data_IF_377862775687
#
_entry.id   IF_377862775687
#
_cell.length_a   1.000
_cell.length_b   1.000
_cell.length_c   1.000
_cell.angle_alpha   90.00
_cell.angle_beta   90.00
_cell.angle_gamma   90.00
#
_symmetry.space_group_name_H-M   'P 1'
#
loop_
_entity.id
_entity.type
_entity.pdbx_description
1 polymer ?
#
# COMPACT_ATOMS: atom_id res chain seq x y z
N UNK A 1 -8.09 -1.10 -16.56
CA UNK A 1 -8.28 -2.18 -16.37
C UNK A 1 -9.56 -1.89 -15.30
N UNK A 2 -10.60 -3.13 -15.41
CA UNK A 2 -11.14 -3.17 -13.78
C UNK A 2 -10.72 -3.71 -12.54
N UNK A 3 -10.55 -3.21 -11.55
CA UNK A 3 -9.76 -3.87 -10.39
C UNK A 3 -11.11 -4.04 -8.86
N UNK A 4 -10.48 -5.52 -8.34
CA UNK A 4 -11.04 -5.22 -6.81
C UNK A 4 -9.74 -5.24 -6.44
N UNK A 5 -10.30 -4.17 -4.84
CA UNK A 5 -9.10 -3.62 -4.28
C UNK A 5 -9.33 -4.01 -2.70
N UNK A 6 -8.95 -5.19 -2.75
CA UNK A 6 -8.51 -5.95 -1.00
C UNK A 6 -7.93 -4.92 -0.06
N UNK A 7 -8.17 -5.07 1.28
CA UNK A 7 -7.67 -4.51 2.42
C UNK A 7 -7.25 -2.84 1.67
N UNK A 8 -8.22 -2.10 1.51
CA UNK A 8 -7.99 -0.96 0.50
C UNK A 8 -7.69 0.55 1.36
N UNK A 9 -7.69 -0.14 2.76
CA UNK A 9 -7.98 0.79 3.63
C UNK A 9 -8.37 2.34 3.68
N UNK A 10 -7.29 3.37 3.57
CA UNK A 10 -7.91 5.02 3.18
C UNK A 10 -7.89 4.86 1.58
N UNK A 11 -7.61 3.80 1.08
CA UNK A 11 -7.53 4.30 -0.76
C UNK A 11 -6.24 4.85 -1.66
N UNK A 12 -4.73 4.47 -0.30
CA UNK A 12 -4.00 5.25 -1.07
C UNK A 12 -3.17 4.60 -2.58
N UNK A 13 -3.39 3.07 -2.14
CA UNK A 13 -2.93 2.26 -3.89
C UNK A 13 -4.40 2.52 -4.99
N UNK A 14 -5.18 2.37 -4.43
CA UNK A 14 -6.77 2.78 -5.55
C UNK A 14 -6.83 4.09 -5.99
N UNK A 15 -5.91 5.41 -5.02
CA UNK A 15 -5.99 7.08 -5.52
C UNK A 15 -5.19 6.85 -6.61
N UNK A 16 -4.04 5.97 -6.43
CA UNK A 16 -2.94 5.96 -7.75
C UNK A 16 -3.08 5.18 -8.86
N UNK A 17 -4.08 4.34 -8.59
CA UNK A 17 -4.92 3.51 -9.98
C UNK A 17 -5.80 3.91 -10.77
N UNK A 18 -6.95 5.06 -9.87
CA UNK A 18 -7.77 5.74 -10.45
C UNK A 18 -7.15 6.72 -11.33
N UNK A 19 -5.84 7.60 -10.53
CA UNK A 19 -5.42 8.81 -11.55
C UNK A 19 -4.53 8.30 -12.71
N UNK A 20 -4.12 7.10 -12.60
CA UNK A 20 -3.42 6.36 -14.20
C UNK A 20 -4.76 5.80 -14.79
N UNK A 21 -5.79 5.81 -14.39
CA UNK A 21 -7.00 5.56 -15.54
C UNK A 21 -7.79 4.32 -15.32
N UNK A 22 -7.66 3.63 -14.34
CA UNK A 22 -8.24 2.20 -13.71
C UNK A 22 -9.29 2.44 -13.14
N UNK A 23 -10.70 1.67 -13.44
CA UNK A 23 -11.67 1.57 -12.63
C UNK A 23 -11.83 0.63 -11.08
N UNK A 24 -12.36 0.97 -10.33
CA UNK A 24 -11.83 0.58 -9.08
C UNK A 24 -13.22 0.16 -9.14
N UNK A 25 -13.95 -1.41 -9.51
CA UNK A 25 -14.89 -1.70 -9.63
C UNK A 25 -15.39 -2.33 -8.02
N UNK A 26 -14.42 -2.87 -7.56
CA UNK A 26 -14.92 -3.44 -5.42
C UNK A 26 -13.62 -2.62 -4.87
N UNK A 27 -13.93 -2.00 -3.86
CA UNK A 27 -12.81 -1.83 -2.82
C UNK A 27 -13.91 -2.40 -1.45
N UNK A 28 -12.56 -3.49 -0.67
CA UNK A 28 -13.31 -3.98 0.72
C UNK A 28 -12.47 -3.51 1.51
N UNK A 29 -12.85 -3.27 3.16
CA UNK A 29 -11.77 -3.00 4.09
C UNK A 29 -13.15 -3.54 5.55
N UNK A 30 -12.04 -3.57 6.64
CA UNK A 30 -13.03 -4.03 7.75
C UNK A 30 -13.14 -2.52 8.65
N UNK A 31 -11.90 -2.10 8.58
CA UNK A 31 -11.91 -0.49 9.19
C UNK A 31 -13.12 0.43 8.74
N UNK A 32 -13.48 0.40 9.99
CA UNK A 32 -14.96 1.70 10.23
C UNK A 32 -14.05 3.03 9.64
N UNK A 33 -13.23 3.56 10.22
CA UNK A 33 -12.32 4.85 9.98
C UNK A 33 -11.83 5.19 8.27
N UNK A 34 -11.80 3.28 8.11
CA UNK A 34 -10.97 3.78 6.46
C UNK A 34 -12.15 4.10 5.45
N UNK A 35 -13.24 3.18 6.23
CA UNK A 35 -14.50 3.35 5.20
C UNK A 35 -14.87 4.78 5.00
N UNK A 36 -15.32 5.54 6.48
CA UNK A 36 -15.26 7.04 6.46
C UNK A 36 -14.54 7.89 5.73
N UNK A 37 -13.19 7.30 5.57
CA UNK A 37 -11.89 8.30 4.63
C UNK A 37 -11.99 7.99 3.36
N UNK A 38 -12.73 6.93 2.81
CA UNK A 38 -12.37 6.33 1.59
C UNK A 38 -13.71 6.95 1.16
N UNK A 39 -15.13 6.63 1.39
CA UNK A 39 -16.30 7.20 0.98
C UNK A 39 -16.48 8.75 0.83
N UNK A 40 -15.51 9.49 1.51
CA UNK A 40 -15.61 11.46 1.37
C UNK A 40 -14.30 11.36 0.28
N UNK A 41 -13.55 10.31 -0.29
CA UNK A 41 -12.64 10.63 -1.61
C UNK A 41 -12.85 10.17 -2.90
N UNK A 42 -13.67 9.31 -2.97
CA UNK A 42 -14.29 8.08 -4.46
C UNK A 42 -15.42 8.07 -4.54
N UNK A 43 -15.68 8.23 -5.66
CA UNK A 43 -17.09 8.75 -6.40
C UNK A 43 -17.59 7.02 -6.00
N UNK A 44 -17.25 6.02 -5.76
CA UNK A 44 -17.61 4.77 -5.33
C UNK A 44 -17.14 4.55 -4.14
N UNK A 45 -18.30 3.83 -3.22
CA UNK A 45 -18.08 3.20 -1.26
C UNK A 45 -17.23 2.14 -1.43
N UNK A 46 -16.67 2.43 -0.29
CA UNK A 46 -15.83 0.87 0.19
C UNK A 46 -17.21 -0.10 0.91
N UNK A 47 -16.93 -1.11 0.14
CA UNK A 47 -17.56 -1.99 1.30
C UNK A 47 -16.93 -2.78 2.48
N UNK A 48 -18.09 -2.11 3.77
CA UNK A 48 -16.98 -2.96 5.12
C UNK A 48 -17.33 -3.79 5.82
N UNK A 49 -16.67 -5.18 4.66
CA UNK A 49 -17.02 -6.25 4.81
C UNK A 49 -15.40 -7.41 4.75
N UNK A 50 -15.65 -8.16 5.59
CA UNK A 50 -14.55 -9.26 5.93
C UNK A 50 -14.37 -9.53 4.59
N UNK A 51 -12.69 -9.42 4.31
CA UNK A 51 -12.71 -10.43 2.42
C UNK A 51 -12.74 -12.10 2.75
N UNK A 52 -12.86 -12.76 4.22
CA UNK A 52 -13.53 -13.79 4.52
C UNK A 52 -15.11 -14.26 4.28
N UNK A 53 -15.59 -13.03 4.52
CA UNK A 53 -16.73 -13.04 4.12
C UNK A 53 -17.53 -13.06 2.35
N UNK A 54 -16.16 -12.72 1.22
CA UNK A 54 -16.35 -12.42 -0.09
C UNK A 54 -16.21 -13.74 -0.78
N UNK A 55 -17.73 -13.92 -1.36
CA UNK A 55 -17.40 -15.01 -2.68
C UNK A 55 -17.45 -14.03 -4.14
N UNK A 56 -16.51 -15.35 -4.52
CA UNK A 56 -16.02 -15.14 -5.60
C UNK A 56 -17.15 -14.98 -7.13
N UNK A 57 -18.30 -15.35 -7.01
CA UNK A 57 -19.47 -15.66 -7.30
C UNK A 57 -20.54 -14.34 -7.64
N UNK A 58 -20.05 -13.40 -6.39
CA UNK A 58 -20.56 -11.85 -5.85
C UNK A 58 -19.69 -11.50 -6.36
N UNK A 59 -18.55 -11.25 -6.85
CA UNK A 59 -17.63 -10.13 -7.35
C UNK A 59 -17.89 -9.58 -8.72
N UNK A 60 -17.77 -8.36 -8.53
CA UNK A 60 -18.02 -7.52 -10.38
C UNK A 60 -16.91 -8.65 -11.47
N UNK A 61 -17.25 -8.49 -12.53
CA UNK A 61 -15.99 -8.89 -13.62
C UNK A 61 -14.80 -7.70 -13.66
N UNK A 62 -13.81 -8.19 -13.43
CA UNK A 62 -12.75 -7.34 -13.10
C UNK A 62 -11.22 -8.11 -13.98
N UNK A 63 -10.40 -6.95 -14.30
CA UNK A 63 -8.63 -8.09 -14.68
C UNK A 63 -8.04 -7.90 -13.99
N UNK A 64 -7.46 -7.35 -13.16
CA UNK A 64 -6.81 -7.11 -11.48
C UNK A 64 -7.30 -7.17 -10.46
N UNK A 65 -7.16 -8.33 -9.51
CA UNK A 65 -7.08 -8.13 -7.93
C UNK A 65 -5.68 -7.58 -7.54
N UNK A 66 -6.18 -6.54 -6.36
CA UNK A 66 -5.08 -5.42 -5.95
C UNK A 66 -5.15 -5.99 -4.05
N UNK A 67 -4.16 -5.83 -3.40
CA UNK A 67 -3.80 -5.61 -1.86
C UNK A 67 -2.84 -5.86 -1.21
N UNK A 68 -3.22 -5.17 -0.37
CA UNK A 68 -1.72 -5.07 0.86
C UNK A 68 -2.17 -5.58 2.04
N UNK A 69 -1.85 -7.12 2.32
CA UNK A 69 -2.36 -8.00 3.47
C UNK A 69 -1.77 -7.85 4.52
N UNK A 70 -1.91 -7.93 5.59
CA UNK A 70 -1.04 -7.90 6.92
C UNK A 70 -0.07 -9.04 7.34
N UNK A 71 1.30 -8.58 7.41
CA UNK A 71 2.65 -9.49 7.70
C UNK A 71 2.81 -9.71 9.10
N UNK A 72 1.56 -9.54 9.90
CA UNK A 72 1.67 -9.55 11.62
C UNK A 72 1.89 -11.04 11.92
N UNK A 73 2.06 -12.11 11.17
CA UNK A 73 1.28 -13.31 11.72
C UNK A 73 2.41 -14.47 11.62
N UNK A 74 3.31 -14.05 10.28
CA UNK A 74 4.12 -14.48 10.07
C UNK A 74 5.31 -15.18 10.86
N UNK A 75 5.51 -15.97 11.38
CA UNK A 75 6.48 -16.07 12.44
C UNK A 75 7.21 -17.43 12.46
N UNK A 76 8.86 -17.49 12.09
CA UNK A 76 9.13 -18.96 11.39
C UNK A 76 9.09 -20.09 12.43
N UNK A 77 8.82 -20.22 13.86
CA UNK A 77 8.25 -21.13 14.85
C UNK A 77 6.26 -21.84 14.39
N UNK A 78 5.98 -20.45 13.39
CA UNK A 78 4.72 -21.25 13.22
C UNK A 78 4.02 -21.83 12.02
N UNK A 79 5.35 -21.83 11.00
CA UNK A 79 4.91 -22.48 9.46
C UNK A 79 4.90 -23.91 9.81
N UNK A 80 5.59 -24.63 10.40
CA UNK A 80 4.89 -26.14 10.83
C UNK A 80 4.21 -26.25 11.95
N UNK A 81 3.69 -25.79 12.69
CA UNK A 81 2.66 -25.99 14.00
C UNK A 81 1.55 -26.03 14.34
N UNK A 82 1.21 -24.76 13.55
CA UNK A 82 0.06 -24.44 13.48
C UNK A 82 -0.57 -23.83 12.75
N UNK A 83 -1.79 -23.89 11.93
CA UNK A 83 -2.89 -23.14 11.15
C UNK A 83 -4.09 -22.43 11.68
N UNK A 84 -3.55 -22.38 12.39
CA UNK A 84 -4.39 -21.11 13.44
C UNK A 84 -3.67 -19.43 13.84
N UNK A 85 -3.09 -18.68 13.07
CA UNK A 85 -2.77 -17.36 13.28
C UNK A 85 -3.38 -16.81 11.98
N UNK A 86 -4.96 -16.32 12.81
CA UNK A 86 -5.73 -15.37 11.86
C UNK A 86 -5.24 -14.84 10.81
N UNK A 87 -3.94 -14.31 10.88
CA UNK A 87 -3.49 -13.20 10.20
C UNK A 87 -2.69 -13.86 8.53
N UNK A 88 -2.24 -15.44 8.85
CA UNK A 88 -2.02 -15.99 8.11
C UNK A 88 -3.34 -16.73 7.25
N UNK A 89 -4.39 -16.97 7.60
CA UNK A 89 -5.46 -16.76 6.78
C UNK A 89 -5.82 -15.59 6.44
N UNK A 90 -5.06 -14.31 5.95
CA UNK A 90 -5.94 -12.86 5.30
C UNK A 90 -5.23 -13.57 3.99
N UNK A 91 -3.79 -13.66 3.65
CA UNK A 91 -3.10 -14.05 2.49
C UNK A 91 -3.69 -15.37 2.00
N UNK A 92 -4.37 -16.51 2.49
CA UNK A 92 -5.00 -17.76 1.75
C UNK A 92 -6.56 -16.92 1.54
N UNK A 93 -6.76 -15.89 2.06
CA UNK A 93 -8.49 -15.52 1.72
C UNK A 93 -8.09 -15.30 0.08
N UNK A 94 -7.06 -14.54 -0.01
CA UNK A 94 -6.58 -13.33 -1.46
C UNK A 94 -6.57 -15.21 -2.83
N UNK A 95 -5.28 -15.80 -1.65
CA UNK A 95 -5.87 -17.00 -2.90
C UNK A 95 -6.76 -17.55 -3.27
N UNK A 96 -7.76 -18.07 -1.81
CA UNK A 96 -9.23 -18.66 -2.45
C UNK A 96 -9.66 -17.42 -3.25
N UNK A 97 -9.78 -16.29 -3.61
CA UNK A 97 -11.09 -15.19 -4.25
C UNK A 97 -9.58 -15.96 -5.91
N UNK A 98 -8.75 -15.52 -5.77
CA UNK A 98 -8.06 -15.99 -7.02
C UNK A 98 -8.29 -17.30 -7.50
N UNK A 99 -8.63 -17.90 -6.82
CA UNK A 99 -9.02 -19.78 -7.31
C UNK A 99 -10.07 -19.29 -7.88
N UNK A 100 -11.41 -18.85 -7.52
CA UNK A 100 -12.68 -18.94 -7.72
C UNK A 100 -12.92 -17.75 -8.48
N UNK A 101 -12.45 -16.91 -9.11
CA UNK A 101 -12.25 -15.97 -9.77
C UNK A 101 -11.44 -16.07 -11.09
N UNK A 102 -10.32 -16.68 -10.87
CA UNK A 102 -9.21 -16.48 -12.28
C UNK A 102 -8.92 -15.10 -13.41
N UNK A 103 -8.29 -14.50 -12.31
CA UNK A 103 -8.55 -13.30 -12.88
C UNK A 103 -7.33 -13.41 -13.88
N UNK A 104 -7.10 -11.97 -14.80
CA UNK A 104 -5.70 -12.35 -15.51
C UNK A 104 -4.79 -11.92 -14.92
N UNK A 105 -5.08 -10.96 -13.92
CA UNK A 105 -4.05 -10.29 -13.24
C UNK A 105 -3.91 -10.31 -11.42
N UNK A 106 -2.87 -10.00 -10.79
CA UNK A 106 -2.91 -9.71 -9.10
C UNK A 106 -1.95 -8.78 -8.79
N UNK A 107 -1.71 -8.22 -8.02
CA UNK A 107 -0.90 -7.11 -7.45
C UNK A 107 -1.18 -7.29 -5.78
N UNK A 108 -0.37 -7.67 -5.31
CA UNK A 108 -0.29 -7.57 -3.96
C UNK A 108 1.09 -7.01 -3.28
N UNK A 109 1.01 -6.52 -2.55
CA UNK A 109 1.87 -5.31 -1.79
C UNK A 109 2.11 -6.29 -0.21
N UNK A 110 3.15 -5.42 0.04
CA UNK A 110 3.87 -6.19 1.48
C UNK A 110 5.07 -4.94 2.37
N UNK A 111 5.49 -5.44 2.74
CA UNK A 111 6.62 -4.53 3.63
C UNK A 111 7.67 -5.32 3.47
N UNK A 112 9.20 -4.97 3.22
CA UNK A 112 10.59 -5.55 2.80
C UNK A 112 10.40 -7.22 4.11
N UNK A 113 10.17 -6.78 4.98
CA UNK A 113 10.27 -7.67 6.30
C UNK A 113 10.35 -9.39 5.76
N UNK A 114 8.93 -9.33 4.76
CA UNK A 114 8.26 -10.64 3.99
C UNK A 114 9.79 -11.27 3.70
N UNK A 115 10.55 -10.75 2.79
CA UNK A 115 11.76 -10.95 2.52
C UNK A 115 12.64 -11.97 3.07
N UNK A 116 13.02 -12.05 4.22
CA UNK A 116 14.05 -11.92 5.40
C UNK A 116 12.89 -13.45 6.31
N UNK A 117 11.45 -13.25 6.22
CA UNK A 117 11.04 -13.81 7.18
C UNK A 117 11.30 -15.95 7.12
N UNK A 118 10.76 -16.31 8.11
CA UNK A 118 11.46 -17.80 8.16
C UNK A 118 12.82 -17.94 7.54
N UNK A 119 13.58 -17.12 7.45
CA UNK A 119 15.01 -16.87 6.62
C UNK A 119 14.21 -17.15 5.28
N UNK A 120 13.48 -16.64 4.65
CA UNK A 120 12.94 -16.59 3.75
C UNK A 120 11.89 -17.98 3.35
N UNK A 121 12.02 -18.62 3.42
CA UNK A 121 11.00 -20.05 3.40
C UNK A 121 9.33 -19.42 3.34
N UNK A 122 8.72 -18.04 3.96
CA UNK A 122 7.67 -18.13 3.85
C UNK A 122 7.70 -16.90 2.55
N UNK A 123 8.24 -16.00 1.95
CA UNK A 123 7.96 -15.60 0.57
C UNK A 123 8.34 -16.60 -0.56
N UNK A 124 8.65 -18.11 -0.07
CA UNK A 124 8.94 -19.24 -1.03
C UNK A 124 7.70 -19.78 -1.05
N UNK A 125 7.19 -19.99 0.01
CA UNK A 125 5.95 -20.56 0.29
C UNK A 125 4.65 -20.25 -0.56
N UNK A 126 4.72 -18.55 -0.45
CA UNK A 126 3.79 -17.69 -1.10
C UNK A 126 3.85 -17.84 -2.46
N UNK A 127 4.74 -17.47 -3.16
CA UNK A 127 5.25 -17.68 -4.72
C UNK A 127 4.94 -18.84 -4.94
N UNK A 128 4.99 -20.23 -4.50
CA UNK A 128 4.72 -21.76 -4.71
C UNK A 128 3.41 -21.31 -4.62
N UNK A 129 2.35 -21.19 -3.27
CA UNK A 129 0.74 -21.50 -3.51
C UNK A 129 0.34 -20.62 -4.63
N UNK A 130 1.15 -19.12 -4.58
CA UNK A 130 0.37 -18.01 -5.44
C UNK A 130 0.79 -19.12 -7.48
N UNK A 131 1.56 -19.53 -7.58
CA UNK A 131 1.84 -20.46 -8.99
C UNK A 131 1.07 -21.03 -9.00
N UNK A 132 0.65 -22.23 -7.62
CA UNK A 132 -0.03 -23.07 -8.10
C UNK A 132 -1.61 -23.58 -7.77
N UNK A 133 -2.03 -22.60 -7.34
CA UNK A 133 -3.55 -21.79 -7.53
C UNK A 133 -4.16 -22.76 -8.93
N UNK A 134 -5.37 -23.42 -8.35
CA UNK A 134 -6.33 -24.10 -8.84
C UNK A 134 -6.00 -25.21 -9.60
N UNK A 135 -4.55 -25.69 -9.98
CA UNK A 135 -4.12 -26.41 -10.51
C UNK A 135 -4.56 -27.62 -10.32
N UNK A 136 -5.43 -28.41 -9.45
CA UNK A 136 -6.43 -29.43 -9.20
C UNK A 136 -7.72 -29.30 -9.80
N UNK A 137 -7.53 -28.80 -10.02
CA UNK A 137 -9.15 -27.81 -11.07
C UNK A 137 -8.69 -27.48 -12.33
N UNK A 138 -7.51 -28.12 -12.49
CA UNK A 138 -7.34 -28.06 -14.50
C UNK A 138 -6.86 -26.28 -14.71
N UNK A 139 -6.55 -25.66 -13.77
CA UNK A 139 -6.04 -24.33 -14.26
C UNK A 139 -4.55 -24.45 -14.17
N UNK A 140 -3.93 -23.25 -15.05
CA UNK A 140 -2.29 -23.02 -15.06
C UNK A 140 -1.55 -22.72 -13.67
N UNK A 141 -2.69 -21.48 -12.96
CA UNK A 141 -1.86 -20.69 -11.78
C UNK A 141 -1.32 -19.68 -12.61
N UNK A 142 -0.21 -19.30 -11.95
CA UNK A 142 -0.07 -17.81 -12.32
C UNK A 142 1.51 -17.87 -12.51
N UNK A 143 2.33 -17.01 -13.14
CA UNK A 143 3.67 -16.71 -13.22
C UNK A 143 3.80 -15.41 -12.20
N UNK A 144 4.65 -15.68 -10.99
CA UNK A 144 4.42 -14.60 -10.05
C UNK A 144 5.91 -14.23 -9.69
N UNK A 145 5.97 -12.72 -9.87
CA UNK A 145 7.53 -12.24 -9.71
C UNK A 145 7.34 -11.32 -8.44
N UNK A 146 8.27 -11.13 -7.76
CA UNK A 146 8.93 -10.12 -6.92
C UNK A 146 9.56 -8.83 -6.81
N UNK A 147 9.30 -7.84 -6.80
CA UNK A 147 10.13 -6.69 -6.98
C UNK A 147 10.07 -5.70 -6.08
N UNK A 148 10.78 -5.51 -5.20
CA UNK A 148 11.53 -4.28 -4.51
C UNK A 148 11.90 -3.09 -4.36
N UNK A 149 10.73 -1.85 -4.21
CA UNK A 149 10.65 -0.84 -4.86
C UNK A 149 10.93 0.09 -3.41
N UNK A 150 11.75 1.00 -3.88
CA UNK A 150 11.42 2.30 -2.99
C UNK A 150 10.82 3.69 -3.26
N UNK A 151 9.48 4.04 -3.06
CA UNK A 151 8.80 5.13 -3.29
C UNK A 151 9.57 6.04 -3.93
N UNK A 152 10.75 6.56 -2.97
CA UNK A 152 11.53 7.80 -3.50
C UNK A 152 11.89 7.79 -4.66
N UNK A 153 11.95 6.77 -5.04
CA UNK A 153 12.46 5.87 -6.47
C UNK A 153 11.18 6.89 -7.59
N UNK A 154 10.13 6.60 -7.45
CA UNK A 154 9.08 7.42 -8.22
C UNK A 154 8.23 8.47 -7.20
N UNK A 155 9.45 9.43 -7.24
CA UNK A 155 8.35 10.96 -6.90
C UNK A 155 8.00 11.35 -5.54
N UNK A 156 8.10 9.73 -5.24
CA UNK A 156 7.25 10.29 -3.48
C UNK A 156 8.63 10.78 -2.55
N UNK A 157 8.23 12.03 -1.28
CA UNK A 157 9.51 12.48 -0.51
C UNK A 157 9.72 11.67 0.53
N UNK A 158 10.08 10.58 0.24
CA UNK A 158 10.04 9.58 1.85
C UNK A 158 10.60 8.19 0.99
N UNK A 159 11.83 7.69 2.09
CA UNK A 159 12.32 6.58 2.02
C UNK A 159 11.42 5.26 2.22
N UNK A 160 10.76 5.15 1.08
CA UNK A 160 10.04 3.93 1.67
C UNK A 160 9.92 2.62 1.16
N UNK A 161 10.25 1.42 1.34
CA UNK A 161 10.86 0.37 0.63
C UNK A 161 9.41 -0.47 1.05
N UNK A 162 8.57 -1.23 -0.56
CA UNK A 162 7.88 -2.35 -0.50
C UNK A 162 8.38 -2.86 -1.46
N UNK A 163 7.41 -4.52 -1.01
CA UNK A 163 7.71 -5.64 -1.93
C UNK A 163 6.17 -5.68 -2.98
N UNK A 164 6.08 -5.89 -3.84
CA UNK A 164 5.15 -6.30 -4.71
C UNK A 164 5.45 -6.91 -5.71
N UNK A 165 4.34 -7.88 -5.30
CA UNK A 165 4.05 -9.35 -6.14
C UNK A 165 3.57 -9.54 -7.39
N UNK A 166 3.38 -9.55 -8.34
CA UNK A 166 2.58 -9.45 -9.58
C UNK A 166 2.78 -11.00 -10.26
N UNK A 167 1.43 -10.80 -10.31
CA UNK A 167 1.41 -12.14 -10.59
C UNK A 167 0.38 -12.09 -12.14
N UNK A 168 0.79 -12.97 -12.84
CA UNK A 168 0.11 -12.53 -14.35
C UNK A 168 -0.48 -14.24 -14.63
N UNK A 169 -1.56 -14.42 -15.00
CA UNK A 169 -1.84 -15.89 -15.61
C UNK A 169 -1.58 -16.79 -16.38
N UNK A 170 -1.16 -17.99 -16.54
CA UNK A 170 -0.44 -18.61 -17.12
C UNK A 170 -1.44 -19.03 -18.11
N UNK A 171 -2.66 -18.54 -18.44
CA UNK A 171 -3.56 -19.11 -19.31
C UNK A 171 -2.50 -17.85 -20.68
N UNK A 172 -2.11 -17.13 -20.23
CA UNK A 172 -1.00 -16.45 -21.16
C UNK A 172 0.50 -16.81 -21.75
N UNK A 173 0.46 -17.07 -23.04
CA UNK A 173 1.70 -17.68 -23.45
C UNK A 173 2.85 -17.03 -23.07
N UNK A 174 3.81 -17.86 -22.72
CA UNK A 174 5.63 -17.76 -22.21
C UNK A 174 5.55 -16.31 -23.05
N UNK A 175 5.34 -16.21 -24.20
CA UNK A 175 6.17 -14.85 -24.77
C UNK A 175 5.52 -13.45 -24.10
N UNK A 176 4.21 -13.83 -23.83
CA UNK A 176 3.67 -12.68 -24.00
C UNK A 176 3.91 -12.10 -22.24
N UNK A 177 3.71 -13.13 -21.49
CA UNK A 177 4.21 -13.01 -19.84
C UNK A 177 5.76 -12.56 -19.89
N UNK A 178 6.74 -13.14 -20.70
CA UNK A 178 8.23 -12.09 -21.02
C UNK A 178 8.00 -10.55 -21.28
N UNK A 179 7.05 -10.43 -22.26
CA UNK A 179 6.57 -8.73 -22.55
C UNK A 179 6.12 -8.36 -21.14
N UNK A 180 5.13 -8.75 -20.66
CA UNK A 180 4.69 -8.39 -19.32
C UNK A 180 5.69 -8.25 -18.29
N UNK A 181 6.75 -8.80 -18.20
CA UNK A 181 7.42 -8.72 -17.03
C UNK A 181 8.47 -7.55 -17.81
N UNK A 182 8.87 -7.38 -18.84
CA UNK A 182 9.91 -6.49 -18.98
C UNK A 182 9.03 -5.17 -18.78
N UNK A 183 7.76 -4.97 -19.01
CA UNK A 183 7.41 -3.57 -18.41
C UNK A 183 6.93 -3.36 -17.12
N UNK A 184 7.07 -4.39 -16.14
CA UNK A 184 6.63 -4.25 -14.83
C UNK A 184 7.87 -5.23 -13.92
N UNK A 185 8.52 -4.04 -12.98
CA UNK A 185 8.06 -3.19 -12.36
C UNK A 185 7.75 -1.54 -13.18
N UNK A 186 7.71 -0.67 -12.90
CA UNK A 186 7.69 0.91 -13.86
C UNK A 186 9.55 0.60 -13.51
N UNK A 187 9.97 2.08 -14.64
CA UNK A 187 11.26 2.46 -14.34
C UNK A 187 11.34 3.41 -13.63
N UNK A 188 12.40 3.29 -12.18
CA UNK A 188 12.53 4.87 -11.48
C UNK A 188 11.87 6.13 -12.31
N UNK A 189 11.90 7.14 -12.09
CA UNK A 189 11.70 8.71 -12.19
C UNK A 189 12.74 9.06 -11.68
N UNK A 190 13.05 8.91 -10.31
CA UNK A 190 14.30 9.80 -9.69
C UNK A 190 15.56 8.60 -9.19
N UNK A 191 16.50 9.30 -8.77
CA UNK A 191 17.77 9.09 -8.42
C UNK A 191 17.70 9.66 -6.83
N UNK A 192 19.07 9.26 -6.15
CA UNK A 192 19.26 9.92 -5.11
C UNK A 192 19.79 11.25 -4.89
N UNK A 193 19.97 11.77 -5.82
CA UNK A 193 20.44 12.96 -6.56
C UNK A 193 19.30 14.12 -6.37
N UNK A 194 18.16 13.75 -6.88
CA UNK A 194 16.75 14.32 -7.65
C UNK A 194 15.80 13.74 -6.81
N UNK A 195 15.99 12.91 -5.40
CA UNK A 195 14.64 12.78 -4.48
C UNK A 195 13.72 14.04 -4.03
N UNK A 196 12.59 14.15 -3.64
CA UNK A 196 11.92 14.81 -2.93
C UNK A 196 12.29 15.13 -1.80
N UNK A 197 12.17 16.42 -1.27
CA UNK A 197 12.85 16.58 0.08
C UNK A 197 11.81 17.32 0.99
N UNK A 198 11.47 17.24 2.18
CA UNK A 198 10.31 17.27 3.04
C UNK A 198 10.01 18.94 3.17
N UNK A 199 11.56 19.67 2.33
CA UNK A 199 10.91 21.03 2.09
C UNK A 199 10.21 21.54 0.85
N UNK A 200 10.32 20.58 -0.14
CA UNK A 200 9.53 20.82 -1.21
C UNK A 200 8.20 19.73 -0.95
N UNK A 201 7.77 18.81 -0.07
CA UNK A 201 6.87 18.30 0.20
C UNK A 201 5.87 19.32 1.28
N UNK A 202 6.92 19.57 2.16
CA UNK A 202 5.33 20.37 3.66
C UNK A 202 6.02 22.19 3.59
N UNK A 203 7.33 22.37 3.06
CA UNK A 203 7.85 23.80 3.51
C UNK A 203 6.97 25.00 3.17
N UNK A 204 5.92 24.53 2.58
CA UNK A 204 4.68 26.09 1.62
C UNK A 204 3.32 25.69 3.31
N UNK A 205 3.15 24.67 3.70
CA UNK A 205 2.76 24.88 5.32
C UNK A 205 2.89 25.76 5.86
N UNK A 206 1.32 26.50 6.17
CA UNK A 206 1.64 27.50 7.74
C UNK A 206 2.05 26.59 8.61
N UNK A 207 2.68 27.09 10.04
CA UNK A 207 2.27 26.26 11.25
C UNK A 207 1.19 26.18 11.80
N UNK A 208 0.61 24.82 12.36
CA UNK A 208 -1.03 24.26 12.41
C UNK A 208 -1.64 25.20 13.65
N UNK A 209 -1.00 25.92 14.20
CA UNK A 209 -1.66 26.75 15.75
C UNK A 209 -1.84 28.44 15.18
N UNK A 210 -2.06 28.44 13.28
CA UNK A 210 -2.43 29.39 12.82
C UNK A 210 -3.74 30.04 12.53
N UNK A 211 -4.53 31.01 11.99
CA UNK A 211 -6.04 30.89 11.35
C UNK A 211 -5.53 30.38 10.29
N UNK A 212 -4.45 30.71 9.79
CA UNK A 212 -4.12 30.51 8.26
C UNK A 212 -4.76 28.56 8.42
N UNK A 213 -3.87 28.06 9.33
CA UNK A 213 -4.05 26.59 9.03
C UNK A 213 -4.89 25.65 8.87
N UNK A 214 -6.04 26.86 10.01
CA UNK A 214 -7.38 26.50 9.95
C UNK A 214 -8.43 25.96 8.72
N UNK A 215 -8.00 26.30 7.76
CA UNK A 215 -8.48 26.33 6.20
C UNK A 215 -7.64 25.44 5.52
N UNK A 216 -6.91 24.33 6.55
CA UNK A 216 -6.19 23.30 5.92
C UNK A 216 -6.81 22.66 6.65
N UNK A 217 -7.38 21.23 5.31
CA UNK A 217 -7.85 20.12 5.60
C UNK A 217 -7.02 19.15 6.70
N UNK A 218 -7.25 18.62 7.53
CA UNK A 218 -6.43 17.31 8.73
C UNK A 218 -4.81 18.28 9.15
N UNK A 219 -4.70 19.62 8.94
CA UNK A 219 -3.49 20.58 9.58
C UNK A 219 -3.63 21.08 10.95
N UNK A 220 -3.50 19.31 11.54
CA UNK A 220 -3.20 19.01 13.28
C UNK A 220 -2.26 18.47 13.70
N UNK A 221 -1.56 18.32 14.60
CA UNK A 221 -1.27 17.16 15.22
C UNK A 221 -1.13 16.65 16.66
N UNK A 222 -0.75 16.19 17.16
CA UNK A 222 -0.33 15.69 18.81
C UNK A 222 0.56 16.77 19.47
N UNK A 223 -0.02 16.81 21.08
CA UNK A 223 0.70 17.77 21.77
C UNK A 223 1.85 17.16 22.59
N UNK A 224 2.12 15.89 22.33
CA UNK A 224 3.06 14.98 22.45
C UNK A 224 4.52 15.98 22.88
N UNK A 225 5.38 15.83 23.89
CA UNK A 225 6.52 16.81 23.75
C UNK A 225 7.78 15.94 22.47
N UNK A 226 8.63 16.74 22.17
CA UNK A 226 9.64 16.10 21.34
C UNK A 226 10.98 16.37 22.01
N UNK A 227 11.57 14.67 21.68
CA UNK A 227 12.83 14.17 22.41
C UNK A 227 13.16 13.70 21.52
N UNK A 228 14.70 14.47 21.18
CA UNK A 228 15.79 14.05 20.19
C UNK A 228 16.60 13.07 20.74
N UNK A 229 16.62 11.50 20.58
CA UNK A 229 17.63 10.27 21.31
C UNK A 229 17.94 9.27 19.98
N UNK A 230 17.66 9.31 18.91
CA UNK A 230 18.45 8.72 18.11
C UNK A 230 16.81 7.67 17.59
N UNK A 231 16.20 7.16 18.31
CA UNK A 231 14.86 5.80 18.30
C UNK A 231 13.84 6.70 16.84
N UNK A 232 13.53 5.72 16.62
CA UNK A 232 12.79 5.60 15.44
C UNK A 232 11.49 7.31 15.77
N UNK A 233 11.08 7.58 14.94
CA UNK A 233 10.32 8.86 15.67
C UNK A 233 10.90 10.10 16.57
N UNK A 234 11.73 9.97 16.94
CA UNK A 234 12.78 10.57 17.65
C UNK A 234 13.72 11.03 16.89
N UNK A 235 14.56 10.59 15.61
CA UNK A 235 15.29 11.36 15.19
C UNK A 235 14.81 12.82 14.67
N UNK A 236 16.08 13.26 14.85
CA UNK A 236 15.96 15.06 13.66
C UNK A 236 15.80 14.84 12.20
N UNK A 237 14.67 15.64 12.09
CA UNK A 237 14.76 15.25 10.14
C UNK A 237 15.58 16.60 9.27
N UNK A 238 15.93 16.46 8.64
CA UNK A 238 16.52 17.70 7.51
C UNK A 238 15.35 17.77 6.54
N UNK A 239 15.39 19.43 6.53
CA UNK A 239 14.57 20.27 5.12
C UNK A 239 14.96 19.07 3.96
N UNK A 240 16.16 19.37 3.63
CA UNK A 240 16.90 18.78 2.37
C UNK A 240 17.17 17.20 2.08
N UNK A 241 16.27 16.51 3.06
CA UNK A 241 16.28 15.03 2.76
C UNK A 241 14.82 14.37 2.79
N UNK A 242 14.67 13.79 1.82
CA UNK A 242 13.31 12.80 1.71
C UNK A 242 12.63 11.95 3.41
N UNK A 243 11.32 11.92 4.37
CA UNK A 243 11.27 11.70 4.86
C UNK A 243 11.86 10.22 4.99
N UNK A 244 12.11 9.54 6.73
CA UNK A 244 11.94 8.12 6.90
C UNK A 244 10.65 8.04 6.84
N UNK A 245 10.23 6.17 6.73
CA UNK A 245 8.96 5.17 6.36
C UNK A 245 7.87 6.55 7.42
N UNK A 246 6.86 6.62 6.87
CA UNK A 246 5.74 7.02 8.02
C UNK A 246 4.95 5.49 8.40
N UNK A 247 4.70 5.39 9.87
CA UNK A 247 4.79 4.14 9.84
C UNK A 247 3.12 4.50 10.28
N UNK A 248 2.20 3.41 10.36
CA UNK A 248 0.80 3.29 10.81
C UNK A 248 1.12 2.57 12.67
N UNK A 249 1.86 1.99 12.69
CA UNK A 249 1.91 1.33 13.94
C UNK A 249 3.63 1.13 14.76
N UNK A 250 3.91 1.77 15.63
CA UNK A 250 5.24 1.66 16.41
C UNK A 250 5.27 0.07 17.20
N UNK A 251 6.44 -0.19 17.45
CA UNK A 251 6.88 -1.59 18.63
C UNK A 251 6.42 -0.90 19.86
N UNK A 252 5.86 -1.87 20.33
CA UNK A 252 4.88 -2.02 22.02
C UNK A 252 3.47 -1.61 21.49
N UNK A 253 3.35 -0.44 22.63
CA UNK A 253 1.70 -0.20 22.94
C UNK A 253 0.97 0.11 21.48
N UNK A 254 0.98 -0.13 20.25
CA UNK A 254 0.43 -0.58 19.02
C UNK A 254 -0.25 1.00 18.50
N UNK A 255 0.47 2.47 18.85
CA UNK A 255 -0.05 2.90 17.57
C UNK A 255 0.80 3.63 17.01
N UNK A 256 0.44 4.41 16.26
CA UNK A 256 1.44 5.30 14.83
C UNK A 256 2.63 5.92 15.76
N UNK A 257 3.63 5.54 14.95
CA UNK A 257 4.88 6.63 14.97
C UNK A 257 5.16 7.77 14.24
N UNK A 258 4.84 8.95 14.92
CA UNK A 258 4.70 10.45 14.35
C UNK A 258 5.97 10.75 14.27
N UNK A 259 6.95 11.21 13.48
CA UNK A 259 8.01 11.66 13.61
C UNK A 259 8.05 13.14 13.89
N UNK A 260 9.36 13.63 14.27
CA UNK A 260 9.79 14.95 14.57
C UNK A 260 9.35 15.86 13.27
N UNK A 261 8.93 17.11 13.42
CA UNK A 261 8.77 18.02 12.49
C UNK A 261 10.52 18.74 12.12
N UNK A 262 11.11 19.17 11.13
CA UNK A 262 12.04 19.30 11.07
C UNK A 262 12.72 20.42 11.37
N UNK A 263 11.90 21.89 11.98
CA UNK A 263 12.16 22.33 12.85
C UNK A 263 12.13 22.06 14.20
N UNK A 264 11.95 20.73 14.65
CA UNK A 264 12.48 20.00 15.93
C UNK A 264 11.34 20.63 16.93
N UNK A 265 10.58 21.41 16.97
CA UNK A 265 9.56 21.80 18.16
C UNK A 265 8.83 21.22 18.01
N UNK A 266 7.87 20.24 17.37
CA UNK A 266 6.96 19.62 17.04
C UNK A 266 6.55 18.47 16.40
N UNK A 267 5.34 17.58 16.07
CA UNK A 267 5.47 16.39 15.40
C UNK A 267 4.71 16.95 13.99
N UNK A 268 5.03 16.12 13.38
CA UNK A 268 4.19 16.05 12.26
C UNK A 268 2.83 16.30 12.39
N UNK A 269 1.96 17.02 11.71
CA UNK A 269 0.72 16.96 11.43
C UNK A 269 -0.09 15.90 10.34
N UNK A 270 -1.31 15.48 10.52
CA UNK A 270 -1.93 14.64 9.97
C UNK A 270 -1.78 15.18 8.08
N UNK A 271 -2.23 16.38 7.89
CA UNK A 271 -1.81 17.11 6.61
C UNK A 271 -0.34 16.77 6.29
N UNK A 272 0.84 17.16 7.03
CA UNK A 272 1.83 16.54 6.46
C UNK A 272 2.32 14.98 6.33
N UNK A 273 1.90 14.50 7.19
CA UNK A 273 2.13 13.08 6.87
C UNK A 273 1.16 12.61 5.80
N UNK A 274 0.72 12.98 5.37
CA UNK A 274 -0.37 12.87 3.74
C UNK A 274 0.26 13.64 2.92
N UNK A 275 0.87 14.38 2.73
CA UNK A 275 1.92 15.00 1.55
C UNK A 275 3.16 14.25 1.59
N UNK A 276 3.50 14.13 2.23
CA UNK A 276 4.48 13.25 2.32
C UNK A 276 4.21 12.00 1.98
N UNK A 277 2.77 10.91 2.16
CA UNK A 277 2.63 10.16 0.99
C UNK A 277 2.15 10.11 0.03
N UNK A 278 2.26 11.55 -0.60
CA UNK A 278 1.76 11.93 -1.80
C UNK A 278 0.65 11.98 -1.65
N UNK A 279 -0.54 12.20 -0.83
CA UNK A 279 -2.25 12.17 -1.05
C UNK A 279 -2.53 13.96 -1.51
N UNK A 280 -3.25 14.51 -1.97
CA UNK A 280 -3.59 15.70 -2.53
C UNK A 280 -3.87 16.13 -1.52
N UNK A 281 -3.85 17.78 -1.74
CA UNK A 281 -4.58 18.57 -0.39
C UNK A 281 -6.55 18.50 -0.22
N UNK A 282 -6.92 18.09 -1.03
CA UNK A 282 -8.46 17.32 -0.73
C UNK A 282 -8.60 16.37 -0.66
N UNK A 283 -8.04 15.67 -0.13
CA UNK A 283 -8.65 13.75 0.78
C UNK A 283 -8.45 13.93 1.64
N UNK A 284 -9.78 14.23 2.33
CA UNK A 284 -9.83 14.55 3.85
C UNK A 284 -9.68 13.12 4.59
N UNK A 285 -8.65 13.21 5.73
CA UNK A 285 -9.15 12.04 6.57
C UNK A 285 -10.25 12.13 7.64
N UNK A 286 -10.74 10.94 8.29
CA UNK A 286 -11.80 10.86 9.15
C UNK A 286 -11.16 9.76 10.17
N UNK A 287 -12.37 10.32 11.44
CA UNK A 287 -12.06 9.67 12.61
C UNK A 287 -11.31 10.04 13.72
N UNK A 288 -10.78 9.26 15.10
CA UNK A 288 -10.00 10.28 15.71
C UNK A 288 -8.38 10.14 14.82
N UNK A 289 -7.90 11.24 15.53
CA UNK A 289 -6.60 11.61 14.88
C UNK A 289 -5.32 10.69 14.92
N UNK A 290 -5.19 10.12 15.96
CA UNK A 290 -4.36 8.23 16.19
C UNK A 290 -4.93 7.21 14.92
N UNK A 291 -6.09 7.51 14.40
CA UNK A 291 -6.54 6.88 13.23
C UNK A 291 -6.02 7.40 11.94
N UNK A 292 -6.24 8.16 11.80
CA UNK A 292 -5.86 9.06 10.66
C UNK A 292 -4.46 8.83 10.47
N UNK A 293 -3.19 8.94 11.16
CA UNK A 293 -1.78 8.44 11.28
C UNK A 293 -1.92 6.95 11.09
N UNK A 294 -2.68 6.26 11.49
CA UNK A 294 -2.71 5.09 11.02
C UNK A 294 -3.26 4.40 9.48
N UNK A 295 -4.06 4.97 8.99
CA UNK A 295 -4.39 5.08 7.79
C UNK A 295 -3.51 5.56 6.89
N UNK A 296 -2.91 6.64 7.28
CA UNK A 296 -1.83 7.25 5.91
C UNK A 296 -0.76 6.39 6.32
N UNK A 297 -0.64 5.89 7.41
CA UNK A 297 1.06 5.21 7.75
C UNK A 297 0.63 4.04 7.09
N UNK A 298 -0.21 2.99 6.94
CA UNK A 298 -0.13 1.86 6.53
C UNK A 298 -1.15 1.69 4.95
N UNK A 299 -1.13 3.19 4.08
CA UNK A 299 -1.37 3.39 2.63
C UNK A 299 0.26 2.91 2.18
N UNK A 300 -0.50 2.41 0.89
CA UNK A 300 0.73 2.93 -0.28
C UNK A 300 1.13 4.20 -0.99
N UNK A 301 1.86 4.87 -0.67
CA UNK A 301 2.13 6.31 -1.60
C UNK A 301 1.17 6.37 -2.60
N UNK A 302 0.50 7.34 -2.90
CA UNK A 302 -0.08 7.97 -3.70
C UNK A 302 0.78 7.73 -5.18
N UNK A 303 1.54 8.45 -5.13
CA UNK A 303 2.45 9.10 -6.46
C UNK A 303 2.93 7.42 -7.16
N UNK A 304 3.58 6.72 -5.75
CA UNK A 304 4.02 5.41 -6.06
C UNK A 304 3.09 4.27 -6.57
N UNK A 305 1.97 4.69 -6.04
CA UNK A 305 0.84 3.78 -6.55
C UNK A 305 0.33 4.17 -8.16
N UNK A 306 0.48 5.58 -8.08
CA UNK A 306 0.13 6.16 -9.65
C UNK A 306 0.99 5.20 -10.77
N UNK A 307 1.98 5.42 -10.49
CA UNK A 307 3.74 4.89 -11.36
C UNK A 307 3.47 3.61 -11.76
N UNK A 308 3.04 2.27 -10.63
CA UNK A 308 2.86 0.89 -10.28
C UNK A 308 1.29 0.78 -11.39
N UNK A 309 0.27 1.95 -11.65
CA UNK A 309 -0.70 2.10 -12.73
C UNK A 309 -0.26 2.35 -13.92
N UNK A 310 0.60 2.97 -14.23
CA UNK A 310 1.09 3.08 -15.57
C UNK A 310 1.57 2.13 -16.22
N UNK A 311 2.47 1.27 -15.41
CA UNK A 311 3.05 0.20 -15.94
C UNK A 311 1.96 -0.89 -16.49
N UNK A 312 1.06 -1.23 -15.75
CA UNK A 312 -0.33 -1.84 -15.33
C UNK A 312 -0.90 -1.31 -16.90
N UNK A 313 -0.77 -0.11 -17.28
CA UNK A 313 -1.62 0.28 -18.40
C UNK A 313 -0.94 -0.20 -19.80
N UNK A 314 0.50 0.07 -19.16
CA UNK A 314 1.46 -1.03 -20.19
C UNK A 314 0.97 -2.66 -20.36
N UNK A 315 0.99 -2.92 -19.69
CA UNK A 315 0.36 -4.47 -19.38
C UNK A 315 -1.05 -4.28 -20.00
N UNK A 316 -1.90 -3.99 -20.06
CA UNK A 316 -3.08 -4.00 -20.47
C UNK A 316 -3.41 -3.52 -21.88
N UNK A 317 -2.22 -2.71 -22.95
CA UNK A 317 -2.06 -2.60 -23.78
C UNK A 317 -1.20 -4.00 -24.83
N UNK A 318 -0.72 -4.54 -24.26
CA UNK A 318 0.00 -5.60 -24.37
C UNK A 318 -0.83 -6.83 -24.46
N UNK A 319 -1.84 -7.34 -23.76
CA UNK A 319 -2.81 -8.24 -23.72
C UNK A 319 -4.11 -7.25 -24.16
N UNK A 320 -4.48 -6.61 -24.85
CA UNK A 320 -5.25 -5.78 -25.67
C UNK A 320 -6.89 -5.74 -24.58
N UNK A 321 -6.32 -5.47 -23.47
CA UNK A 321 -7.40 -4.99 -22.41
C UNK A 321 -7.81 -3.25 -22.66
#
# INVERSE_FOLDING_TARGET
MRVVSLFAGCGGLDLGLVQSGHDIVLATDIDKDCKLTYDKNFDHPLLLKDVKELRGDELPEYDILTGGFPCQGFSVANLYRNVLDERNELYLEIVRLLEETRPRFFLAENVPGILSLGKGEVVQQIIREFSEIGINEGWHGYEVKIFKLNAADYGVPQGRKRVIFLGVSKEYNDDLRRQIFEVFPPKPTHTPESYLTLKKAIGNLPEPNTKKAERILNHYGTKHRVKINGYMGNRALSWDKPSPTIVGRGGGTGGPVIAVHPNLKRRFTVRETARIQSFPDNFEFCGATTSQFRQIGNAVAVEFARNLGEALNEIARIVNL
#
